data_IF_085253795983
#
_entry.id   IF_085253795983
#
_cell.length_a   1.000
_cell.length_b   1.000
_cell.length_c   1.000
_cell.angle_alpha   90.00
_cell.angle_beta   90.00
_cell.angle_gamma   90.00
#
_symmetry.space_group_name_H-M   'P 1'
#
loop_
_entity.id
_entity.type
_entity.pdbx_description
1 polymer ?
#
# COMPACT_ATOMS: atom_id res chain seq x y z
N UNK A 1 -9.83 26.52 -21.73
CA UNK A 1 -9.61 27.03 -20.76
C UNK A 1 -8.96 25.99 -19.04
N UNK A 2 -7.59 26.74 -19.46
CA UNK A 2 -7.04 25.68 -18.63
C UNK A 2 -6.81 26.28 -16.97
N UNK A 3 -7.01 24.92 -16.28
CA UNK A 3 -7.37 24.53 -15.29
C UNK A 3 -5.61 25.35 -14.21
N UNK A 4 -5.82 26.31 -13.60
CA UNK A 4 -4.17 26.43 -12.84
C UNK A 4 -4.97 25.76 -11.65
N UNK A 5 -4.31 24.35 -11.30
CA UNK A 5 -3.98 23.73 -9.78
C UNK A 5 -3.21 25.04 -8.86
N UNK A 6 -3.54 25.08 -8.28
CA UNK A 6 -3.25 26.00 -7.25
C UNK A 6 -2.36 24.98 -6.44
N UNK A 7 -1.11 25.37 -6.31
CA UNK A 7 -0.26 24.24 -5.18
C UNK A 7 -0.80 24.92 -3.98
N UNK A 8 -0.90 25.86 -3.57
CA UNK A 8 -1.97 25.95 -2.14
C UNK A 8 -3.04 25.65 -1.83
N UNK A 9 -3.60 24.39 -2.40
CA UNK A 9 -4.49 23.63 -1.82
C UNK A 9 -4.16 22.25 -1.14
N UNK A 10 -2.83 21.87 -1.22
CA UNK A 10 -2.26 20.80 -0.95
C UNK A 10 -2.90 20.39 0.32
N UNK A 11 -4.06 20.20 1.20
CA UNK A 11 -4.35 19.40 2.00
C UNK A 11 -3.63 19.37 2.68
N UNK A 12 -2.88 19.24 3.79
CA UNK A 12 -1.98 17.75 4.58
C UNK A 12 -3.22 16.62 5.21
N UNK A 13 -4.45 16.79 5.18
CA UNK A 13 -5.02 15.51 5.09
C UNK A 13 -5.02 14.52 3.94
N UNK A 14 -4.18 15.14 3.00
CA UNK A 14 -4.54 13.98 1.98
C UNK A 14 -3.18 13.66 1.45
N UNK A 15 -2.23 13.73 2.77
CA UNK A 15 -0.76 13.06 2.53
C UNK A 15 -1.51 11.56 2.72
N UNK A 16 -1.21 10.40 1.58
CA UNK A 16 -1.89 9.83 1.74
C UNK A 16 -0.80 8.57 2.79
N UNK A 17 -0.57 8.18 3.69
CA UNK A 17 0.26 7.96 4.53
C UNK A 17 0.87 6.36 3.74
N UNK A 18 1.82 6.53 3.51
CA UNK A 18 2.45 5.46 3.50
C UNK A 18 3.09 4.72 4.09
N UNK A 19 3.13 3.39 4.55
CA UNK A 19 4.14 2.55 5.06
C UNK A 19 5.10 1.46 4.71
N UNK A 20 5.72 1.45 5.33
CA UNK A 20 6.93 0.07 4.86
C UNK A 20 6.49 -1.37 5.33
N UNK A 21 6.45 -1.85 3.60
CA UNK A 21 6.07 -3.04 4.00
C UNK A 21 6.15 -4.04 4.68
N UNK A 22 7.53 -4.24 5.01
CA UNK A 22 8.12 -5.06 6.16
C UNK A 22 8.17 -4.59 7.63
N UNK A 23 7.60 -3.33 8.14
CA UNK A 23 7.18 -3.24 9.40
C UNK A 23 5.87 -3.60 9.50
N UNK A 24 4.69 -3.51 8.24
CA UNK A 24 3.70 -3.84 7.81
C UNK A 24 3.55 -5.49 8.25
N UNK A 25 4.16 -6.14 7.57
CA UNK A 25 4.30 -7.64 7.58
C UNK A 25 4.05 -8.51 8.85
N UNK A 26 5.23 -7.60 9.80
CA UNK A 26 5.94 -8.11 10.94
C UNK A 26 4.74 -7.35 11.75
N UNK A 27 4.22 -6.70 11.49
CA UNK A 27 3.08 -6.22 12.79
C UNK A 27 1.79 -7.16 12.42
N UNK A 28 1.64 -7.65 11.31
CA UNK A 28 -0.02 -8.34 10.92
C UNK A 28 0.41 -9.73 11.01
N UNK A 29 1.60 -10.44 11.38
CA UNK A 29 2.04 -11.58 11.52
C UNK A 29 1.70 -12.29 10.04
N UNK A 30 2.11 -11.44 9.21
CA UNK A 30 2.11 -11.60 7.42
C UNK A 30 3.48 -12.84 7.25
N UNK A 31 3.56 -13.98 6.70
CA UNK A 31 4.34 -14.79 6.48
C UNK A 31 5.40 -14.20 5.29
N UNK A 32 6.97 -14.48 5.29
CA UNK A 32 7.63 -14.38 4.74
C UNK A 32 7.34 -14.83 3.01
N UNK A 33 6.82 -15.64 2.76
CA UNK A 33 6.10 -15.50 1.32
C UNK A 33 5.35 -14.48 0.69
N UNK A 34 4.64 -14.01 1.80
CA UNK A 34 3.73 -13.00 1.54
C UNK A 34 4.33 -11.82 1.32
N UNK A 35 5.21 -10.94 2.39
CA UNK A 35 6.10 -10.07 2.51
C UNK A 35 7.34 -9.92 1.68
N UNK A 36 7.52 -11.09 0.95
CA UNK A 36 8.75 -11.12 -0.56
C UNK A 36 7.54 -10.82 -1.38
N UNK A 37 6.38 -10.90 -1.26
CA UNK A 37 5.42 -10.76 -2.54
C UNK A 37 4.68 -9.63 -2.36
N UNK A 38 4.61 -8.87 -1.50
CA UNK A 38 4.15 -7.12 -1.48
C UNK A 38 5.35 -6.59 -1.30
N UNK A 39 6.47 -6.76 -1.05
CA UNK A 39 7.65 -6.03 -1.45
C UNK A 39 7.86 -6.36 -2.79
N UNK A 40 7.99 -7.09 -3.62
CA UNK A 40 8.24 -7.67 -5.22
C UNK A 40 6.69 -6.76 -5.89
N UNK A 41 6.06 -6.54 -5.36
CA UNK A 41 4.41 -6.01 -6.19
C UNK A 41 4.23 -4.14 -5.84
N UNK A 42 4.97 -3.52 -4.89
CA UNK A 42 4.84 -2.57 -4.36
C UNK A 42 6.44 -1.90 -3.80
N UNK A 43 7.20 -2.17 -3.48
CA UNK A 43 9.02 -2.28 -3.39
C UNK A 43 8.37 -1.74 -1.77
N UNK A 44 9.38 -0.91 -1.26
CA UNK A 44 9.85 -0.91 -0.03
C UNK A 44 8.40 0.06 1.00
N UNK A 45 7.66 0.91 -0.30
CA UNK A 45 6.89 1.51 0.87
C UNK A 45 5.25 1.04 -0.06
N UNK A 46 4.28 1.30 0.34
CA UNK A 46 2.97 1.26 -0.08
C UNK A 46 1.77 1.40 0.81
N UNK A 47 0.92 2.46 0.05
CA UNK A 47 -0.34 2.72 0.86
C UNK A 47 -1.33 1.70 1.80
N UNK A 48 -1.82 1.76 2.77
CA UNK A 48 -2.41 0.87 4.01
C UNK A 48 -3.69 0.70 2.81
N UNK A 49 -4.34 1.18 1.43
CA UNK A 49 -5.17 0.46 1.10
C UNK A 49 -4.74 -0.72 0.30
N UNK A 50 -3.50 -0.51 -0.77
CA UNK A 50 -2.85 -1.50 -1.59
C UNK A 50 -2.54 -2.50 -1.20
N UNK A 51 -1.92 -2.10 1.05
CA UNK A 51 -1.66 -3.61 1.60
C UNK A 51 -2.95 -4.52 1.87
N UNK A 52 -4.40 -3.80 2.73
CA UNK A 52 -5.31 -3.88 2.49
C UNK A 52 -6.28 -4.92 1.50
N UNK A 53 -5.96 -4.51 0.11
CA UNK A 53 -6.60 -5.51 -0.80
C UNK A 53 -5.94 -6.44 -1.02
N UNK A 54 -4.53 -6.60 -0.66
CA UNK A 54 -3.65 -7.47 -1.62
C UNK A 54 -3.85 -8.67 -0.30
N UNK A 55 -3.98 -8.61 0.86
CA UNK A 55 -3.73 -9.06 2.65
C UNK A 55 -4.94 -9.99 2.42
N UNK A 56 -6.39 -9.41 2.10
CA UNK A 56 -7.44 -9.68 2.20
C UNK A 56 -8.26 -10.53 1.02
N UNK A 57 -7.35 -10.80 -0.68
CA UNK A 57 -7.25 -11.67 -1.49
C UNK A 57 -7.08 -12.99 -1.24
N UNK A 58 -7.83 -13.91 -1.21
CA UNK A 58 -7.58 -15.26 -0.92
C UNK A 58 -7.14 -15.83 -2.15
N UNK A 59 -6.01 -16.47 -2.06
CA UNK A 59 -5.41 -17.03 -3.47
C UNK A 59 -6.63 -17.41 -4.43
N UNK A 60 -6.82 -16.79 -5.34
CA UNK A 60 -7.68 -17.36 -6.66
C UNK A 60 -7.37 -18.62 -7.23
N UNK A 61 -6.47 -19.14 -6.46
CA UNK A 61 -5.84 -20.72 -7.00
C UNK A 61 -6.33 -21.86 -6.08
N UNK A 62 -7.41 -21.98 -5.42
CA UNK A 62 -8.32 -22.59 -5.21
C UNK A 62 -8.51 -23.26 -6.59
N UNK A 63 -8.69 -24.78 -7.04
CA UNK A 63 -9.39 -25.12 -7.91
C UNK A 63 -10.59 -25.31 -8.54
#
# INVERSE_FOLDING_TARGET
>A
MTHHVNDRQLNPRDTRTVLDVAEHCRKNGLDKAEERKLLLLFGRFASRHELQMTTKRPPQNLR
#
